data_IF_955154181667
#
_entry.id   IF_955154181667
#
_cell.length_a   1.000
_cell.length_b   1.000
_cell.length_c   1.000
_cell.angle_alpha   90.00
_cell.angle_beta   90.00
_cell.angle_gamma   90.00
#
_symmetry.space_group_name_H-M   'P 1'
#
loop_
_entity.id
_entity.type
_entity.pdbx_description
1 polymer ?
#
# COMPACT_ATOMS: atom_id res chain seq x y z
N UNK A 1 29.01 -26.89 8.21
CA UNK A 1 27.99 -27.55 7.56
C UNK A 1 27.35 -26.97 6.29
N UNK A 2 27.41 -26.76 5.02
CA UNK A 2 26.94 -25.91 4.43
C UNK A 2 25.43 -26.37 4.17
N UNK A 3 24.72 -25.45 4.29
CA UNK A 3 23.16 -25.53 4.30
C UNK A 3 22.88 -25.30 2.93
N UNK A 4 22.18 -26.89 2.66
CA UNK A 4 21.93 -26.61 1.00
C UNK A 4 20.36 -25.73 1.01
N UNK A 5 20.88 -24.48 0.62
CA UNK A 5 20.32 -23.33 0.18
C UNK A 5 19.42 -23.91 -1.41
N UNK A 6 17.61 -23.86 -0.88
CA UNK A 6 17.31 -24.18 -1.96
C UNK A 6 16.93 -23.62 -2.99
N UNK A 7 17.69 -22.18 -2.97
CA UNK A 7 18.01 -21.29 -3.81
C UNK A 7 19.86 -20.77 -4.00
N UNK A 8 20.13 -21.81 -4.52
CA UNK A 8 21.93 -21.53 -4.60
C UNK A 8 21.89 -20.73 -5.78
N UNK A 9 20.85 -20.62 -6.77
CA UNK A 9 20.74 -19.49 -7.87
C UNK A 9 20.35 -18.33 -7.74
N UNK A 10 21.29 -17.39 -7.82
CA UNK A 10 20.42 -15.93 -8.00
C UNK A 10 19.33 -15.53 -8.03
N UNK A 11 19.36 -14.28 -7.27
CA UNK A 11 17.87 -13.43 -7.49
C UNK A 11 16.55 -13.63 -8.07
N UNK A 12 16.65 -14.42 -9.85
CA UNK A 12 15.48 -14.92 -10.24
C UNK A 12 15.04 -16.33 -10.07
N UNK A 13 15.18 -16.80 -9.37
CA UNK A 13 14.40 -18.44 -9.15
C UNK A 13 12.83 -18.66 -10.02
N UNK A 14 13.12 -18.78 -10.95
CA UNK A 14 11.93 -18.88 -11.79
C UNK A 14 10.78 -19.52 -11.29
N UNK A 15 10.98 -20.65 -9.94
CA UNK A 15 9.94 -21.42 -9.13
C UNK A 15 9.55 -20.50 -8.50
N UNK A 16 10.02 -19.19 -8.04
CA UNK A 16 9.05 -18.41 -7.09
C UNK A 16 8.27 -17.53 -7.59
N UNK A 17 7.33 -17.76 -7.46
CA UNK A 17 6.40 -16.45 -8.55
C UNK A 17 6.54 -15.23 -7.91
N UNK A 18 6.81 -14.14 -9.08
CA UNK A 18 7.20 -13.10 -8.34
C UNK A 18 6.38 -11.81 -8.00
N UNK A 19 5.72 -12.36 -7.09
CA UNK A 19 4.55 -11.60 -6.10
C UNK A 19 4.29 -11.47 -5.04
N UNK A 20 5.58 -10.78 -4.96
CA UNK A 20 5.86 -10.63 -2.82
C UNK A 20 4.92 -9.21 -2.91
N UNK A 21 4.10 -9.68 -2.42
CA UNK A 21 3.05 -8.76 -1.51
C UNK A 21 4.01 -7.23 -1.08
N UNK A 22 4.96 -7.27 -0.44
CA UNK A 22 5.76 -6.32 0.26
C UNK A 22 7.21 -6.70 -0.16
N UNK A 23 8.57 -6.11 0.18
CA UNK A 23 9.71 -6.23 0.27
C UNK A 23 10.17 -5.29 1.43
N UNK A 24 10.99 -6.28 2.07
CA UNK A 24 12.13 -5.87 3.30
C UNK A 24 13.16 -5.90 3.08
N UNK A 25 14.10 -4.98 3.49
CA UNK A 25 15.33 -3.87 3.22
C UNK A 25 16.02 -4.11 4.69
N UNK A 26 16.64 -4.40 4.91
CA UNK A 26 17.88 -4.11 5.84
C UNK A 26 18.74 -3.13 5.19
N UNK A 27 18.99 -1.93 6.39
CA UNK A 27 20.10 -1.10 5.93
C UNK A 27 20.99 -0.31 7.03
N UNK A 28 22.08 -0.44 6.67
CA UNK A 28 22.86 0.35 7.88
C UNK A 28 23.56 1.51 7.20
N UNK A 29 23.68 2.89 7.76
CA UNK A 29 24.35 4.13 7.19
C UNK A 29 25.06 4.74 8.13
N UNK A 30 26.11 5.35 7.93
CA UNK A 30 26.95 6.09 8.83
C UNK A 30 26.05 7.41 9.33
N UNK A 31 26.53 8.15 10.74
CA UNK A 31 25.77 9.47 10.90
C UNK A 31 26.30 10.34 9.82
N UNK A 32 25.30 11.39 10.04
CA UNK A 32 25.07 12.17 9.08
C UNK A 32 25.08 12.10 7.47
N UNK A 33 24.20 10.29 7.18
CA UNK A 33 23.73 9.89 5.72
C UNK A 33 22.15 11.09 5.86
N UNK A 34 21.85 11.49 4.90
CA UNK A 34 21.52 12.51 4.41
C UNK A 34 20.29 12.17 3.26
N UNK A 35 18.74 11.67 3.57
CA UNK A 35 18.10 10.96 2.51
C UNK A 35 16.73 12.34 2.30
N UNK A 36 17.43 13.14 1.07
CA UNK A 36 16.54 14.30 0.56
C UNK A 36 14.63 14.24 0.44
N UNK A 37 14.00 15.06 0.67
CA UNK A 37 12.79 15.30 1.09
C UNK A 37 12.18 14.44 -0.11
N UNK A 38 11.50 12.90 -0.01
CA UNK A 38 11.15 12.27 -1.36
C UNK A 38 9.80 11.55 -1.17
N UNK A 39 8.73 11.55 -2.18
CA UNK A 39 7.36 11.31 -2.12
C UNK A 39 7.53 9.61 -2.07
N UNK A 40 6.99 9.39 -0.93
CA UNK A 40 6.70 7.84 -0.84
C UNK A 40 5.51 6.95 -2.21
N UNK A 41 6.29 6.06 -2.56
CA UNK A 41 5.50 5.34 -3.82
C UNK A 41 4.74 4.25 -3.45
N UNK A 42 5.05 3.89 -1.93
CA UNK A 42 4.77 2.66 -1.43
C UNK A 42 4.30 2.80 0.22
N UNK A 43 3.35 2.64 0.80
CA UNK A 43 3.51 2.68 2.24
C UNK A 43 4.66 1.57 2.85
N UNK A 44 5.04 2.40 3.83
CA UNK A 44 6.62 1.95 3.98
C UNK A 44 6.47 1.74 5.64
N UNK A 45 6.79 0.67 6.43
CA UNK A 45 7.10 0.93 8.02
C UNK A 45 8.87 0.86 7.88
N UNK A 46 9.08 1.62 8.72
CA UNK A 46 10.51 2.05 9.53
C UNK A 46 10.58 1.33 11.27
N UNK A 47 11.52 0.24 10.81
CA UNK A 47 12.07 0.02 12.05
C UNK A 47 13.25 -0.39 12.80
N UNK A 48 13.66 0.61 13.44
CA UNK A 48 15.11 1.44 14.38
C UNK A 48 15.87 0.10 15.11
N UNK A 49 16.59 -0.27 14.73
CA UNK A 49 17.29 -1.35 15.72
C UNK A 49 18.30 -0.89 16.10
N UNK A 50 19.17 0.16 15.70
CA UNK A 50 20.23 0.86 16.45
C UNK A 50 20.07 2.18 16.32
N UNK A 51 20.57 3.32 16.74
CA UNK A 51 21.11 4.02 16.70
C UNK A 51 19.66 5.37 16.60
N UNK A 52 19.69 6.46 15.81
CA UNK A 52 18.71 7.77 16.02
C UNK A 52 18.74 7.97 14.80
N UNK A 53 17.19 8.48 14.25
CA UNK A 53 17.35 9.00 12.38
C UNK A 53 16.42 9.98 13.14
N UNK A 54 16.57 11.02 12.38
CA UNK A 54 15.49 12.38 12.03
C UNK A 54 14.77 11.70 11.16
N UNK A 55 13.30 11.70 11.43
CA UNK A 55 12.51 11.90 10.31
C UNK A 55 11.62 13.15 10.32
N UNK A 56 11.33 13.72 9.07
CA UNK A 56 10.52 14.96 9.09
C UNK A 56 9.93 14.34 7.75
N UNK A 57 8.38 14.51 8.44
CA UNK A 57 7.33 14.28 7.38
C UNK A 57 6.22 14.58 7.79
N UNK A 58 4.75 14.98 7.33
CA UNK A 58 3.80 15.42 7.42
C UNK A 58 2.97 15.05 9.17
N UNK A 59 3.24 13.49 8.94
CA UNK A 59 2.76 12.74 9.97
C UNK A 59 3.92 12.62 10.93
N UNK A 60 5.05 12.82 11.23
CA UNK A 60 6.41 13.07 11.96
C UNK A 60 7.37 14.12 11.60
N UNK A 61 6.64 15.34 11.61
CA UNK A 61 7.43 16.47 11.69
C UNK A 61 8.62 16.51 12.35
N UNK A 62 9.64 16.75 12.45
CA UNK A 62 10.73 16.98 13.30
C UNK A 62 10.89 15.59 14.21
N UNK A 63 10.71 14.57 13.88
CA UNK A 63 10.84 13.55 15.05
C UNK A 63 12.34 12.88 14.97
N UNK A 64 12.63 12.36 16.06
CA UNK A 64 13.72 11.84 16.48
C UNK A 64 13.28 10.31 16.74
N UNK A 65 13.54 9.10 15.67
CA UNK A 65 13.78 7.74 16.01
C UNK A 65 14.84 7.16 17.16
N UNK A 66 14.33 6.17 18.18
CA UNK A 66 15.19 5.70 18.20
C UNK A 66 15.45 4.20 18.15
N UNK A 67 16.29 3.67 18.43
CA UNK A 67 16.73 2.63 18.89
C UNK A 67 15.27 1.71 19.50
N UNK A 68 14.79 0.87 18.71
CA UNK A 68 13.30 -0.05 19.09
C UNK A 68 11.89 0.68 19.41
N UNK A 69 11.88 1.54 18.07
CA UNK A 69 10.74 2.53 17.80
C UNK A 69 10.65 2.24 16.25
N UNK A 70 9.00 1.94 15.65
CA UNK A 70 8.75 2.08 14.32
C UNK A 70 7.52 3.06 13.84
N UNK A 71 7.97 3.33 12.78
CA UNK A 71 6.81 4.32 12.31
C UNK A 71 6.29 3.91 11.12
N UNK A 72 5.13 4.53 10.09
CA UNK A 72 4.84 3.74 9.45
C UNK A 72 4.31 5.58 8.40
N UNK A 73 5.25 5.41 7.18
CA UNK A 73 4.45 6.34 5.84
C UNK A 73 3.81 5.78 5.25
N UNK A 74 2.55 6.65 5.30
CA UNK A 74 1.62 6.20 3.62
C UNK A 74 1.98 6.39 2.53
N UNK A 75 1.69 5.61 1.35
CA UNK A 75 1.86 6.33 -0.03
C UNK A 75 1.80 7.59 -0.11
N UNK A 76 2.87 8.64 -0.83
CA UNK A 76 2.00 9.46 -1.00
C UNK A 76 2.99 10.93 -0.07
N UNK A 77 2.91 10.69 0.99
CA UNK A 77 3.78 11.12 2.23
C UNK A 77 5.00 11.92 1.95
N UNK A 78 5.93 12.86 2.39
CA UNK A 78 7.19 13.13 1.42
C UNK A 78 7.88 12.86 2.92
N UNK A 79 8.98 12.13 3.05
CA UNK A 79 9.43 11.88 3.97
C UNK A 79 11.25 12.70 3.68
N UNK A 80 11.52 13.78 4.36
CA UNK A 80 13.64 13.44 4.32
C UNK A 80 13.41 12.76 6.23
N UNK A 81 15.06 11.81 5.78
CA UNK A 81 15.85 11.52 6.93
C UNK A 81 17.05 11.57 7.17
N UNK A 82 17.15 12.33 8.38
CA UNK A 82 18.89 12.08 8.52
C UNK A 82 19.62 11.30 9.99
N UNK A 83 20.05 10.45 9.29
CA UNK A 83 21.20 9.64 10.73
C UNK A 83 21.61 10.45 11.39
N UNK A 84 21.42 10.73 12.50
CA UNK A 84 21.66 11.38 13.81
C UNK A 84 23.00 10.92 14.32
N UNK A 85 22.77 9.48 14.79
CA UNK A 85 24.07 8.30 14.56
C UNK A 85 24.38 7.25 13.43
N UNK A 86 25.50 6.67 13.68
CA UNK A 86 25.28 5.43 12.97
C UNK A 86 23.87 4.33 13.49
N UNK A 87 23.29 3.88 12.05
CA UNK A 87 22.11 3.63 12.17
C UNK A 87 21.67 2.44 11.57
N UNK A 88 21.10 1.65 11.73
CA UNK A 88 20.99 -0.10 11.63
C UNK A 88 18.97 -0.35 11.65
N UNK A 89 18.65 -0.17 10.74
CA UNK A 89 17.09 -0.79 10.41
C UNK A 89 16.49 -1.37 9.27
N UNK A 90 15.56 -1.77 9.82
CA UNK A 90 14.53 -2.28 8.65
C UNK A 90 13.04 -1.63 8.00
N UNK A 91 13.19 -1.49 6.53
CA UNK A 91 12.13 -0.88 6.19
C UNK A 91 11.56 -1.70 5.25
N UNK A 92 10.14 -2.16 5.45
CA UNK A 92 9.04 -2.99 5.13
C UNK A 92 8.36 -2.11 3.96
N UNK A 93 7.84 -1.88 2.88
CA UNK A 93 7.57 -1.36 2.02
C UNK A 93 6.41 -2.48 1.56
N UNK A 94 5.30 -1.69 1.40
CA UNK A 94 4.43 -2.64 0.30
C UNK A 94 3.07 -1.68 -0.34
N UNK A 95 2.45 -2.24 -1.14
CA UNK A 95 1.11 -1.49 -1.31
C UNK A 95 -0.08 -1.90 -0.87
N UNK A 96 -0.46 -3.05 -0.13
CA UNK A 96 -1.41 -3.79 0.20
C UNK A 96 -0.45 -4.67 0.98
N UNK A 97 -1.05 -4.72 2.32
CA UNK A 97 -1.05 -5.51 3.52
C UNK A 97 -0.97 -6.95 3.23
N UNK A 98 -0.58 -8.26 3.54
CA UNK A 98 -0.44 -9.19 3.72
C UNK A 98 -1.40 -9.27 5.34
N UNK A 99 -3.03 -9.57 4.59
CA UNK A 99 -3.84 -9.83 5.72
C UNK A 99 -3.98 -11.26 6.40
N UNK A 100 -3.57 -11.90 7.42
CA UNK A 100 -4.19 -13.37 8.16
C UNK A 100 -5.30 -13.29 8.55
N UNK A 101 -5.94 -12.12 8.91
CA UNK A 101 -7.39 -12.18 9.12
C UNK A 101 -7.90 -10.94 9.01
N UNK A 102 -8.75 -10.53 8.27
CA UNK A 102 -9.73 -9.43 7.19
C UNK A 102 -10.24 -9.27 8.31
N UNK A 103 -11.08 -9.84 9.23
CA UNK A 103 -11.88 -9.38 10.67
C UNK A 103 -11.15 -8.53 11.70
N UNK A 104 -9.54 -8.71 11.71
CA UNK A 104 -9.33 -7.82 12.96
C UNK A 104 -8.34 -6.58 12.11
N UNK A 105 -8.07 -7.11 10.54
CA UNK A 105 -7.92 -5.80 10.22
C UNK A 105 -8.83 -4.55 10.02
N UNK A 106 -10.40 -5.23 9.80
CA UNK A 106 -11.43 -4.34 9.18
C UNK A 106 -11.53 -3.63 10.97
N UNK A 107 -12.08 -4.49 12.17
CA UNK A 107 -11.98 -3.83 13.20
C UNK A 107 -10.99 -2.70 13.65
N UNK A 108 -9.25 -2.93 13.15
CA UNK A 108 -8.43 -2.18 13.24
C UNK A 108 -8.72 -0.54 12.59
N UNK A 109 -9.35 -0.53 11.50
CA UNK A 109 -9.66 0.67 10.45
C UNK A 109 -10.85 1.25 11.15
N UNK A 110 -11.89 0.67 11.35
CA UNK A 110 -13.29 1.19 12.14
C UNK A 110 -12.92 1.61 12.98
N UNK A 111 -11.81 1.13 13.89
CA UNK A 111 -11.48 2.36 15.01
C UNK A 111 -10.44 3.43 14.95
N UNK A 112 -9.84 3.46 13.68
CA UNK A 112 -8.74 4.30 13.54
C UNK A 112 -9.26 5.59 13.22
N UNK A 113 -9.01 6.74 14.20
CA UNK A 113 -8.88 8.09 14.11
C UNK A 113 -7.42 8.83 14.17
N UNK A 114 -8.43 10.02 13.53
CA UNK A 114 -6.59 11.48 13.47
C UNK A 114 -6.03 11.37 14.59
N UNK A 115 -4.78 11.25 15.34
CA UNK A 115 -4.48 11.55 16.07
C UNK A 115 -3.99 13.02 16.13
N UNK A 116 -3.88 13.32 17.31
CA UNK A 116 -3.42 14.75 17.85
C UNK A 116 -2.00 15.36 17.13
N UNK A 117 -1.85 13.71 17.58
CA UNK A 117 0.37 13.41 16.92
C UNK A 117 0.57 12.27 16.95
N UNK A 118 1.10 12.03 15.95
CA UNK A 118 1.50 10.86 15.68
C UNK A 118 2.48 10.45 16.47
N UNK A 119 2.68 9.09 17.29
CA UNK A 119 4.03 8.67 17.97
C UNK A 119 4.25 7.34 17.22
N UNK A 120 5.77 7.33 17.28
CA UNK A 120 6.18 5.90 17.46
C UNK A 120 5.95 4.73 18.28
N UNK A 121 5.74 3.62 17.31
CA UNK A 121 5.22 2.43 17.86
C UNK A 121 6.72 1.25 19.15
N UNK A 122 6.79 1.66 19.80
CA UNK A 122 7.63 0.54 20.30
C UNK A 122 7.83 -0.59 19.72
N UNK A 123 9.25 -1.37 19.46
CA UNK A 123 9.44 -2.50 19.31
C UNK A 123 9.15 -3.48 19.89
N UNK A 124 8.46 -4.32 20.07
CA UNK A 124 8.25 -4.70 21.50
C UNK A 124 8.77 -6.78 20.72
N UNK A 125 9.60 -7.39 22.31
CA UNK A 125 10.31 -8.12 22.50
C UNK A 125 10.30 -9.38 21.15
N UNK A 126 9.36 -9.65 20.91
CA UNK A 126 8.50 -10.69 19.68
C UNK A 126 9.10 -10.17 18.46
N UNK A 127 8.88 -8.90 18.31
CA UNK A 127 9.70 -8.27 16.98
C UNK A 127 11.08 -7.85 16.90
N UNK A 128 11.93 -7.64 18.29
CA UNK A 128 13.26 -7.78 18.31
C UNK A 128 13.72 -8.97 18.16
N UNK A 129 13.00 -10.45 18.75
CA UNK A 129 13.48 -11.16 18.40
C UNK A 129 13.27 -11.48 16.61
N UNK A 130 12.71 -11.43 15.92
CA UNK A 130 12.63 -12.00 14.67
C UNK A 130 13.33 -11.06 14.17
N UNK A 131 13.92 -9.42 14.40
CA UNK A 131 14.79 -8.96 14.06
C UNK A 131 15.71 -9.12 14.07
N UNK A 132 16.12 -9.70 15.16
CA UNK A 132 17.34 -10.30 15.71
C UNK A 132 17.81 -11.58 14.08
N UNK A 133 16.98 -13.02 14.33
CA UNK A 133 17.08 -13.49 13.33
C UNK A 133 17.59 -13.23 12.05
N UNK A 134 16.45 -12.10 11.84
CA UNK A 134 16.29 -11.85 10.01
C UNK A 134 17.61 -10.45 9.91
N UNK A 135 18.73 -10.12 10.76
CA UNK A 135 19.80 -9.83 10.65
C UNK A 135 20.70 -10.41 10.76
N UNK A 136 20.70 -11.68 11.27
CA UNK A 136 21.64 -12.62 11.41
C UNK A 136 21.66 -13.85 9.72
N UNK A 137 20.41 -13.79 9.20
CA UNK A 137 19.78 -14.25 8.01
C UNK A 137 20.36 -13.15 6.66
N UNK A 138 20.28 -12.00 6.89
CA UNK A 138 21.43 -10.92 6.10
C UNK A 138 22.71 -10.79 5.52
N UNK A 139 22.85 -11.13 7.14
CA UNK A 139 24.36 -10.82 6.68
C UNK A 139 25.51 -12.27 6.53
N UNK A 140 24.83 -13.37 6.44
CA UNK A 140 25.17 -14.97 6.58
C UNK A 140 24.74 -15.54 5.02
N UNK A 141 23.46 -14.53 4.52
CA UNK A 141 23.10 -15.08 2.81
C UNK A 141 22.91 -13.45 2.48
N UNK A 142 23.81 -13.24 1.45
CA UNK A 142 23.57 -12.07 0.54
C UNK A 142 22.57 -12.36 -0.42
N UNK A 143 21.81 -13.50 -0.75
CA UNK A 143 20.83 -13.79 -1.60
C UNK A 143 19.27 -14.07 -0.71
N UNK A 144 18.78 -12.88 -0.75
CA UNK A 144 17.91 -14.05 0.35
C UNK A 144 16.76 -14.09 -0.77
N UNK A 145 15.49 -15.57 -0.05
CA UNK A 145 14.62 -16.16 -0.75
C UNK A 145 13.57 -15.36 -0.17
N UNK A 146 13.19 -15.02 -1.42
CA UNK A 146 11.54 -13.87 -1.65
C UNK A 146 10.51 -14.55 -1.24
N UNK A 147 10.12 -15.77 -1.18
CA UNK A 147 9.65 -16.45 -0.61
C UNK A 147 9.04 -16.23 1.34
N UNK A 148 10.97 -16.90 1.52
CA UNK A 148 10.97 -16.38 3.01
C UNK A 148 10.45 -15.29 3.58
N UNK A 149 11.14 -14.20 3.17
CA UNK A 149 11.23 -12.89 3.57
C UNK A 149 9.13 -12.47 3.06
N UNK A 150 8.64 -12.98 2.30
CA UNK A 150 7.17 -13.08 2.48
C UNK A 150 6.41 -13.45 3.22
N UNK A 151 7.11 -14.80 4.04
CA UNK A 151 6.45 -15.12 4.95
C UNK A 151 6.77 -14.39 6.42
N UNK A 152 7.87 -14.00 6.25
CA UNK A 152 8.50 -12.86 7.39
C UNK A 152 7.74 -11.68 7.40
N UNK A 153 7.52 -10.71 6.33
CA UNK A 153 6.22 -9.53 6.04
C UNK A 153 5.23 -10.18 6.62
N UNK A 154 4.20 -10.97 6.39
CA UNK A 154 3.50 -11.56 6.80
C UNK A 154 3.31 -11.71 8.37
N UNK A 155 4.70 -12.35 9.14
CA UNK A 155 4.78 -12.92 10.59
C UNK A 155 4.66 -10.70 10.76
N UNK A 156 5.94 -10.33 10.61
CA UNK A 156 5.56 -8.52 11.09
C UNK A 156 4.54 -7.73 11.38
N UNK A 157 3.15 -8.32 10.38
CA UNK A 157 1.86 -7.71 9.97
C UNK A 157 1.53 -8.52 10.93
N UNK A 158 1.36 -9.81 11.28
CA UNK A 158 0.39 -10.10 12.32
C UNK A 158 0.74 -10.02 13.70
N UNK A 159 2.00 -9.95 13.91
CA UNK A 159 2.51 -9.35 15.21
C UNK A 159 2.18 -7.74 15.54
N UNK A 160 1.91 -7.17 14.51
CA UNK A 160 1.37 -5.63 14.73
C UNK A 160 0.48 -5.31 14.94
N UNK A 161 -0.50 -6.60 13.98
CA UNK A 161 -2.00 -5.91 14.24
C UNK A 161 -2.47 -7.08 15.73
N UNK A 162 -2.08 -7.97 16.16
CA UNK A 162 -2.40 -9.10 17.29
C UNK A 162 -1.66 -8.84 18.88
N UNK A 163 -0.40 -8.15 18.51
CA UNK A 163 0.05 -7.84 19.70
C UNK A 163 0.09 -6.58 20.72
N UNK A 164 -0.47 -6.14 19.66
CA UNK A 164 -0.79 -4.14 20.60
C UNK A 164 -2.01 -3.99 20.49
N UNK A 165 -2.32 -3.38 21.86
CA UNK A 165 -3.68 -2.92 21.88
C UNK A 165 -3.77 -2.07 20.71
N UNK A 166 -5.49 -2.70 20.72
CA UNK A 166 -6.04 -2.10 19.69
C UNK A 166 -5.89 -0.70 19.25
N UNK A 167 -6.30 0.51 20.30
CA UNK A 167 -5.93 1.59 20.51
C UNK A 167 -4.51 2.05 19.34
N UNK A 168 -3.25 1.15 19.93
CA UNK A 168 -2.01 2.09 19.31
C UNK A 168 -2.25 1.56 17.82
N UNK A 169 -2.71 0.59 17.91
CA UNK A 169 -2.48 -0.21 16.24
C UNK A 169 -3.17 0.54 15.26
N UNK A 170 -4.59 0.82 15.44
CA UNK A 170 -5.10 2.07 14.73
C UNK A 170 -4.92 3.25 14.20
N UNK A 171 -4.72 3.85 15.48
CA UNK A 171 -3.92 5.46 15.39
C UNK A 171 -2.56 4.91 14.11
N UNK A 172 -1.65 3.79 14.72
CA UNK A 172 -0.48 3.19 13.56
C UNK A 172 -0.98 3.25 12.50
N UNK A 173 -1.65 2.58 11.74
CA UNK A 173 -2.34 2.59 10.13
C UNK A 173 -3.37 3.65 10.11
N UNK A 174 -3.73 4.35 11.20
CA UNK A 174 -4.22 5.80 10.40
C UNK A 174 -4.19 6.36 8.94
N UNK A 175 -2.99 6.64 8.86
CA UNK A 175 -2.11 7.42 7.38
C UNK A 175 -2.98 6.02 6.63
N UNK A 176 -2.67 5.05 6.31
CA UNK A 176 -3.01 4.06 5.58
C UNK A 176 -4.66 4.11 5.04
N UNK A 177 -5.45 4.32 6.27
CA UNK A 177 -6.89 3.95 6.05
C UNK A 177 -7.29 5.58 5.29
N UNK A 178 -6.98 6.71 5.63
CA UNK A 178 -7.22 7.88 4.91
C UNK A 178 -7.07 7.97 3.60
N UNK A 179 -5.63 7.20 3.46
CA UNK A 179 -5.34 7.69 2.03
C UNK A 179 -6.23 6.76 1.32
N UNK A 180 -6.65 5.32 1.90
CA UNK A 180 -7.27 4.20 1.04
C UNK A 180 -8.88 4.89 0.94
N UNK A 181 -8.80 5.39 1.65
CA UNK A 181 -10.41 6.56 1.89
C UNK A 181 -11.16 7.67 0.99
N UNK A 182 -9.72 8.71 0.58
CA UNK A 182 -9.33 9.58 -0.03
C UNK A 182 -9.00 9.24 -1.12
N UNK A 183 -8.39 8.47 -1.45
CA UNK A 183 -8.61 7.25 -2.86
C UNK A 183 -9.91 7.08 -3.27
N UNK A 184 -10.49 6.11 -2.76
CA UNK A 184 -11.78 6.04 -3.06
C UNK A 184 -12.73 6.73 -3.15
N UNK A 185 -12.77 7.77 -2.41
CA UNK A 185 -13.53 9.22 -2.33
C UNK A 185 -13.19 10.08 -3.94
N UNK A 186 -12.11 10.01 -4.15
CA UNK A 186 -11.63 10.62 -5.29
C UNK A 186 -12.08 9.95 -6.54
N UNK A 187 -11.49 9.04 -6.31
CA UNK A 187 -12.47 7.24 -8.05
C UNK A 187 -14.16 7.66 -7.93
N UNK A 188 -14.64 7.79 -7.15
CA UNK A 188 -16.70 7.69 -6.76
C UNK A 188 -16.70 9.22 -7.23
N UNK A 189 -16.21 10.37 -6.87
CA UNK A 189 -16.23 11.78 -7.21
C UNK A 189 -16.12 11.92 -8.33
N UNK A 190 -15.71 11.59 -9.30
CA UNK A 190 -14.74 11.85 -10.90
C UNK A 190 -15.09 10.50 -12.03
N UNK A 191 -15.22 9.13 -11.70
CA UNK A 191 -14.94 8.19 -12.31
C UNK A 191 -16.13 8.56 -13.80
N UNK A 192 -16.90 9.37 -13.63
CA UNK A 192 -18.16 9.87 -14.40
C UNK A 192 -17.74 11.09 -14.90
N UNK A 193 -16.84 11.75 -14.74
CA UNK A 193 -16.13 13.11 -15.50
C UNK A 193 -15.28 12.93 -16.48
N UNK A 194 -14.41 11.88 -16.31
CA UNK A 194 -13.17 11.82 -17.10
C UNK A 194 -13.44 11.12 -18.54
N UNK A 195 -13.01 11.27 -19.38
CA UNK A 195 -12.87 10.62 -20.94
C UNK A 195 -12.16 9.17 -20.69
N UNK A 196 -10.39 9.20 -20.33
CA UNK A 196 -9.59 8.32 -20.04
C UNK A 196 -9.06 8.06 -18.67
N UNK A 197 -7.71 7.00 -18.81
CA UNK A 197 -7.43 6.90 -17.69
C UNK A 197 -5.94 8.12 -17.61
N UNK A 198 -5.51 8.01 -18.74
CA UNK A 198 -4.59 9.48 -18.80
C UNK A 198 -5.22 10.59 -17.63
N UNK A 199 -6.59 11.50 -18.17
CA UNK A 199 -7.21 12.31 -17.66
C UNK A 199 -7.50 11.97 -16.29
N UNK A 200 -7.76 11.02 -15.55
CA UNK A 200 -8.29 10.59 -14.41
C UNK A 200 -7.26 10.56 -13.59
N UNK A 201 -6.06 10.04 -14.08
CA UNK A 201 -4.38 9.49 -13.40
C UNK A 201 -4.22 11.64 -12.54
N UNK A 202 -4.24 12.24 -13.73
CA UNK A 202 -3.79 13.45 -14.05
C UNK A 202 -4.74 14.38 -12.97
N UNK A 203 -5.84 14.23 -13.37
CA UNK A 203 -7.03 14.59 -11.92
C UNK A 203 -6.79 14.72 -10.23
N UNK A 204 -6.48 13.58 -10.27
CA UNK A 204 -6.02 12.89 -8.84
C UNK A 204 -4.10 13.25 -8.69
N UNK A 205 -3.61 14.02 -9.59
CA UNK A 205 -2.03 14.46 -9.41
C UNK A 205 -1.41 12.95 -9.07
N UNK A 206 -1.54 12.00 -9.73
CA UNK A 206 -0.60 10.66 -10.00
C UNK A 206 -0.22 10.42 -11.41
N UNK A 207 0.82 9.53 -11.84
CA UNK A 207 1.28 9.41 -12.96
C UNK A 207 0.48 8.44 -12.98
N UNK A 208 0.28 7.71 -14.53
CA UNK A 208 -0.86 7.00 -15.18
C UNK A 208 -0.50 5.35 -14.40
N UNK A 209 0.85 5.20 -14.15
CA UNK A 209 1.44 3.99 -14.32
C UNK A 209 0.94 3.60 -12.39
N UNK A 210 1.17 4.92 -11.71
CA UNK A 210 0.52 4.53 -9.95
C UNK A 210 -0.36 4.67 -10.28
N UNK A 211 -1.60 5.79 -10.73
CA UNK A 211 -2.99 5.50 -10.84
C UNK A 211 -3.37 4.41 -11.11
N UNK A 212 -3.19 3.67 -11.92
CA UNK A 212 -3.66 1.94 -12.59
C UNK A 212 -2.95 1.32 -11.53
N UNK A 213 -1.65 1.50 -11.01
CA UNK A 213 -1.78 0.37 -9.50
C UNK A 213 -2.23 0.42 -8.46
N UNK A 214 -2.65 1.73 -8.35
CA UNK A 214 -3.48 1.96 -6.80
C UNK A 214 -5.34 1.65 -7.38
N UNK A 215 -5.37 1.95 -8.11
CA UNK A 215 -6.54 1.53 -8.78
C UNK A 215 -7.15 0.16 -8.68
N UNK A 216 -6.08 -0.82 -9.63
CA UNK A 216 -6.56 -2.13 -9.22
C UNK A 216 -6.04 -2.56 -8.03
N UNK A 217 -5.32 -2.59 -7.38
CA UNK A 217 -4.98 -2.83 -5.72
C UNK A 217 -6.27 -2.65 -4.98
N UNK A 218 -6.84 -1.56 -5.10
CA UNK A 218 -8.28 -1.35 -4.33
C UNK A 218 -9.64 -2.10 -4.98
N UNK A 219 -9.55 -2.12 -6.18
CA UNK A 219 -10.74 -2.65 -6.72
C UNK A 219 -10.49 -4.19 -7.77
N UNK A 220 -9.68 -4.42 -7.27
CA UNK A 220 -9.37 -5.89 -8.12
C UNK A 220 -9.08 -5.75 -9.59
N UNK A 221 -9.53 -5.20 -10.27
CA UNK A 221 -9.84 -5.02 -12.41
C UNK A 221 -9.36 -3.81 -12.16
N UNK A 222 -8.81 -3.53 -13.22
CA UNK A 222 -8.08 -2.48 -14.24
C UNK A 222 -9.54 -1.25 -14.53
N UNK A 223 -8.91 0.02 -14.23
CA UNK A 223 -9.52 1.23 -14.23
C UNK A 223 -10.69 1.12 -15.11
N UNK A 224 -10.99 0.67 -16.64
CA UNK A 224 -11.55 0.58 -17.71
C UNK A 224 -12.77 -0.03 -17.92
N UNK A 225 -12.13 -1.83 -17.19
CA UNK A 225 -13.32 -2.34 -17.14
C UNK A 225 -14.32 -1.91 -15.58
N UNK A 226 -13.60 -1.58 -14.59
CA UNK A 226 -14.16 -1.22 -13.17
C UNK A 226 -15.64 0.22 -14.22
N UNK A 227 -15.06 1.11 -14.90
CA UNK A 227 -15.44 2.44 -15.26
C UNK A 227 -16.87 1.79 -16.20
N UNK A 228 -16.54 0.73 -16.72
CA UNK A 228 -17.59 -0.25 -18.07
C UNK A 228 -18.93 -0.51 -17.14
N UNK A 229 -18.18 -1.15 -15.71
CA UNK A 229 -19.11 -2.20 -14.98
C UNK A 229 -19.94 -0.64 -14.28
N UNK A 230 -19.41 0.17 -14.06
CA UNK A 230 -20.10 1.17 -13.72
C UNK A 230 -21.34 1.80 -14.36
N UNK A 231 -20.95 2.51 -15.35
CA UNK A 231 -21.77 2.61 -16.44
C UNK A 231 -22.70 1.95 -16.79
N UNK A 232 -22.68 0.61 -17.16
CA UNK A 232 -23.94 -0.55 -16.99
C UNK A 232 -24.62 -0.24 -16.25
N UNK A 233 -23.73 -0.39 -14.93
CA UNK A 233 -24.87 -0.32 -13.58
C UNK A 233 -26.09 0.89 -13.45
N UNK A 234 -25.59 1.91 -13.60
CA UNK A 234 -26.15 3.00 -13.98
C UNK A 234 -27.08 3.22 -15.39
N UNK A 235 -26.95 2.35 -16.13
CA UNK A 235 -27.87 2.38 -17.31
C UNK A 235 -28.81 1.81 -17.00
N UNK A 236 -28.34 0.28 -16.18
CA UNK A 236 -29.39 -0.83 -16.32
C UNK A 236 -30.09 0.24 -15.39
N UNK A 237 -30.16 0.97 -13.83
CA UNK A 237 -30.82 1.58 -13.37
C UNK A 237 -31.53 2.41 -13.98
N UNK A 238 -31.02 3.24 -14.41
CA UNK A 238 -32.02 4.56 -15.39
C UNK A 238 -32.88 3.66 -16.16
N UNK A 239 -32.85 2.67 -17.12
CA UNK A 239 -33.30 2.19 -17.92
C UNK A 239 -34.85 1.01 -17.11
N UNK A 240 -34.93 0.81 -15.76
CA UNK A 240 -35.53 0.57 -15.03
C UNK A 240 -36.24 1.27 -14.03
N UNK A 241 -35.68 2.34 -13.99
CA UNK A 241 -36.32 3.41 -12.66
C UNK A 241 -36.97 4.79 -13.41
N UNK A 242 -36.53 5.20 -14.85
CA UNK A 242 -36.86 6.02 -15.61
C UNK A 242 -38.08 5.61 -16.59
N UNK A 243 -38.26 7.06 -17.07
CA UNK A 243 -38.67 7.74 -18.47
C UNK A 243 -38.39 7.84 -19.67
N UNK A 244 -36.81 8.16 -19.06
CA UNK A 244 -36.22 8.94 -20.25
C UNK A 244 -35.62 7.88 -21.87
N UNK A 245 -35.18 8.60 -22.65
CA UNK A 245 -35.27 8.12 -23.83
C UNK A 245 -33.75 7.31 -23.60
N UNK A 246 -33.77 6.56 -24.14
CA UNK A 246 -32.70 5.56 -24.68
C UNK A 246 -31.44 5.94 -24.93
N UNK A 247 -31.75 6.96 -26.37
CA UNK A 247 -30.48 8.04 -26.59
C UNK A 247 -30.00 9.12 -25.73
N UNK A 248 -31.13 9.69 -24.56
CA UNK A 248 -30.67 10.66 -23.49
C UNK A 248 -29.89 9.81 -22.51
N UNK A 249 -30.26 8.73 -22.11
CA UNK A 249 -29.31 7.68 -20.96
C UNK A 249 -27.96 7.27 -21.92
N UNK A 250 -27.94 7.12 -23.31
CA UNK A 250 -26.50 6.60 -24.02
C UNK A 250 -25.57 7.89 -23.80
N UNK A 251 -26.28 9.10 -24.19
CA UNK A 251 -25.59 10.25 -24.12
C UNK A 251 -25.00 10.85 -22.74
N UNK A 252 -26.10 10.39 -21.66
CA UNK A 252 -25.19 10.61 -20.27
C UNK A 252 -24.06 9.70 -20.18
N UNK A 253 -24.12 8.90 -20.46
CA UNK A 253 -22.98 7.77 -19.80
C UNK A 253 -21.70 7.73 -21.06
N UNK A 254 -22.00 9.22 -22.07
CA UNK A 254 -20.53 9.04 -23.09
C UNK A 254 -20.75 8.27 -24.12
N UNK A 255 -21.60 7.52 -24.46
CA UNK A 255 -21.76 6.40 -25.56
C UNK A 255 -22.37 7.46 -27.02
N UNK A 256 -21.44 7.53 -27.48
CA UNK A 256 -21.38 8.84 -29.48
C UNK A 256 -22.68 7.74 -29.69
N UNK A 257 -23.37 7.10 -30.19
CA UNK A 257 -23.98 5.53 -31.03
C UNK A 257 -24.48 4.93 -29.99
N UNK A 258 -25.69 4.32 -30.00
CA UNK A 258 -26.79 3.41 -29.98
C UNK A 258 -25.54 1.98 -30.09
N UNK A 259 -25.43 2.08 -31.21
CA UNK A 259 -24.87 0.60 -31.88
C UNK A 259 -23.48 0.24 -30.93
N UNK A 260 -22.71 1.15 -30.51
CA UNK A 260 -21.75 0.70 -29.42
C UNK A 260 -22.59 0.22 -27.56
N UNK A 261 -23.83 0.70 -27.72
CA UNK A 261 -24.16 0.42 -26.16
C UNK A 261 -24.52 -1.14 -26.63
N UNK A 262 -25.43 -1.57 -27.64
CA UNK A 262 -25.84 -2.59 -27.83
C UNK A 262 -24.84 -3.88 -27.82
N UNK A 263 -23.78 -3.55 -28.69
CA UNK A 263 -22.69 -4.85 -28.61
C UNK A 263 -22.41 -5.01 -27.37
N UNK A 264 -21.75 -3.79 -26.53
CA UNK A 264 -21.54 -3.89 -25.26
C UNK A 264 -22.46 -4.91 -24.18
N UNK A 265 -24.08 -4.41 -24.12
CA UNK A 265 -24.39 -5.00 -23.35
C UNK A 265 -24.94 -6.71 -23.88
N UNK A 266 -24.67 -6.86 -24.93
CA UNK A 266 -25.56 -8.13 -26.09
C UNK A 266 -23.67 -9.38 -25.91
N UNK A 267 -22.63 -8.55 -25.59
CA UNK A 267 -21.56 -9.17 -25.59
C UNK A 267 -21.27 -10.27 -24.26
N UNK A 268 -21.91 -10.38 -23.22
CA UNK A 268 -22.06 -10.68 -21.83
C UNK A 268 -23.33 -11.41 -21.49
N UNK A 269 -24.57 -11.71 -22.10
CA UNK A 269 -25.48 -12.44 -22.22
C UNK A 269 -25.55 -14.06 -22.73
N UNK A 270 -24.35 -14.61 -23.08
CA UNK A 270 -23.47 -15.71 -22.77
C UNK A 270 -23.21 -16.55 -22.55
#
# INVERSE_FOLDING_TARGET
>A
MALNSCCSRQIDCALCPKTSQGVLIYSQYPKGQHFPAEKCTQNCIIFILKGELLVNSEEYPGTTLQARQCILQAIGSKVELLALTDVEYFTYRFTELPLLCEERYKDILERAYAPLTYTPLPIIPKLERLFGDLTEYFREQPNTCSRYLDVKCQEIIYILTCYYPIQQVSTFFYPISTYTESFHYFVMQNYDKVKNVEEFAHLGGYTTTTFRRLFKNMYGVPVYEWILDKKREGILNDLQHTKQRISTISTRYGFDSLSVSYTHLRAHET
#
